data_IF_851330259375
#
_entry.id   IF_851330259375
#
_cell.length_a   1.000
_cell.length_b   1.000
_cell.length_c   1.000
_cell.angle_alpha   90.00
_cell.angle_beta   90.00
_cell.angle_gamma   90.00
#
_symmetry.space_group_name_H-M   'P 1'
#
loop_
_entity.id
_entity.type
_entity.pdbx_description
1 polymer ?
#
# COMPACT_ATOMS: atom_id res chain seq x y z
N UNK A 1 -44.81 78.96 55.33
CA UNK A 1 -44.88 79.03 54.11
C UNK A 1 -43.51 78.10 53.60
N UNK A 2 -43.43 77.15 53.65
CA UNK A 2 -42.59 75.41 53.17
C UNK A 2 -42.74 75.07 52.49
N UNK A 3 -41.54 75.32 51.04
CA UNK A 3 -41.15 74.54 50.33
C UNK A 3 -40.49 73.20 50.82
N UNK A 4 -41.25 72.18 50.32
CA UNK A 4 -40.31 70.80 50.03
C UNK A 4 -39.36 70.66 49.05
N UNK A 5 -37.88 70.65 49.31
CA UNK A 5 -36.90 70.34 48.58
C UNK A 5 -37.36 68.63 47.96
N UNK A 6 -37.13 68.17 46.18
CA UNK A 6 -37.00 67.24 45.85
C UNK A 6 -35.99 66.55 45.68
N UNK A 7 -35.73 65.14 46.54
CA UNK A 7 -34.28 64.69 46.20
C UNK A 7 -34.47 63.63 45.03
N UNK A 8 -33.66 63.79 44.05
CA UNK A 8 -33.60 62.93 42.78
C UNK A 8 -32.78 62.14 43.13
N UNK A 9 -33.12 60.70 42.67
CA UNK A 9 -32.22 59.09 43.11
C UNK A 9 -31.85 58.85 41.79
N UNK A 10 -30.75 59.07 41.47
CA UNK A 10 -30.49 58.42 40.24
C UNK A 10 -29.95 57.13 40.19
N UNK A 11 -30.42 56.30 39.35
CA UNK A 11 -30.60 55.00 39.07
C UNK A 11 -29.09 54.64 38.17
N UNK A 12 -28.25 54.20 38.47
CA UNK A 12 -27.34 53.63 38.02
C UNK A 12 -27.11 52.18 37.48
N UNK A 13 -27.49 52.28 35.88
CA UNK A 13 -27.59 51.03 34.89
C UNK A 13 -26.01 50.53 34.57
N UNK A 14 -25.75 49.74 35.36
CA UNK A 14 -24.73 48.26 35.01
C UNK A 14 -24.96 47.49 34.30
N UNK A 15 -24.34 47.90 33.06
CA UNK A 15 -24.39 46.99 31.93
C UNK A 15 -22.84 45.82 31.29
N UNK A 16 -23.53 44.61 32.19
CA UNK A 16 -22.73 43.81 32.22
C UNK A 16 -22.78 43.44 30.46
N UNK A 17 -21.26 43.81 30.27
CA UNK A 17 -20.80 43.27 29.04
C UNK A 17 -20.33 41.26 28.96
N UNK A 18 -21.16 40.64 28.68
CA UNK A 18 -20.81 39.26 28.23
C UNK A 18 -20.16 39.39 27.16
N UNK A 19 -18.78 38.88 27.31
CA UNK A 19 -17.83 38.51 25.91
C UNK A 19 -17.93 36.88 26.15
N UNK A 20 -18.62 36.69 24.90
CA UNK A 20 -18.66 35.50 24.02
C UNK A 20 -17.31 35.09 23.77
N UNK A 21 -16.50 34.30 24.88
CA UNK A 21 -15.11 33.92 24.28
C UNK A 21 -15.81 32.81 23.16
N UNK A 22 -14.98 32.82 22.06
CA UNK A 22 -15.01 31.68 20.64
C UNK A 22 -14.53 31.19 21.22
N UNK A 23 -14.45 29.63 21.48
CA UNK A 23 -13.90 28.37 21.69
C UNK A 23 -13.33 28.09 20.19
N UNK A 24 -11.74 28.53 20.30
CA UNK A 24 -11.36 27.86 19.11
C UNK A 24 -10.52 26.59 19.01
N UNK A 25 -12.30 26.10 18.09
CA UNK A 25 -11.92 24.73 17.46
C UNK A 25 -10.80 24.07 17.35
N UNK A 26 -9.98 23.37 18.09
CA UNK A 26 -8.78 22.83 17.42
C UNK A 26 -9.14 21.94 16.31
N UNK A 27 -8.13 22.48 15.13
CA UNK A 27 -8.24 21.29 13.89
C UNK A 27 -8.22 20.29 14.27
N UNK A 28 -8.25 19.14 13.69
CA UNK A 28 -8.67 17.21 14.03
C UNK A 28 -7.05 17.15 13.66
N UNK A 29 -6.84 16.75 14.76
CA UNK A 29 -5.25 16.14 14.18
C UNK A 29 -4.90 15.67 12.86
N UNK A 30 -3.86 15.63 12.74
CA UNK A 30 -3.92 15.32 11.51
C UNK A 30 -3.77 13.69 11.15
N UNK A 31 -4.11 12.90 10.47
CA UNK A 31 -4.19 11.41 11.04
C UNK A 31 -2.47 11.13 10.68
N UNK A 32 -2.16 10.13 11.88
CA UNK A 32 -0.41 9.42 11.35
C UNK A 32 -0.42 8.80 10.01
N UNK A 33 0.90 9.09 9.10
CA UNK A 33 1.68 8.95 7.86
C UNK A 33 1.19 7.14 7.72
N UNK A 34 0.73 6.59 6.94
CA UNK A 34 0.82 5.16 6.55
C UNK A 34 1.85 5.04 5.85
N UNK A 35 2.87 3.84 5.84
CA UNK A 35 3.79 3.26 4.81
C UNK A 35 3.69 2.29 4.05
N UNK A 36 3.56 2.06 2.81
CA UNK A 36 3.13 1.34 1.89
C UNK A 36 4.82 0.28 1.31
N UNK A 37 4.55 -0.98 1.48
CA UNK A 37 6.00 -1.36 0.41
C UNK A 37 5.72 -1.70 -0.45
N UNK A 38 5.66 -2.28 -1.53
CA UNK A 38 5.34 -2.95 -2.75
C UNK A 38 6.96 -3.41 -3.02
N UNK A 39 7.04 -4.73 -2.96
CA UNK A 39 8.64 -5.69 -3.39
C UNK A 39 8.81 -6.69 -3.25
N UNK A 40 9.02 -7.14 -4.73
CA UNK A 40 9.08 -8.48 -5.42
C UNK A 40 10.50 -9.63 -4.87
N UNK A 41 10.27 -10.33 -3.83
CA UNK A 41 11.65 -11.01 -3.42
C UNK A 41 12.69 -11.85 -4.09
N UNK A 42 11.81 -12.13 -5.49
CA UNK A 42 12.94 -13.43 -6.33
C UNK A 42 13.11 -14.52 -5.21
N UNK A 43 12.10 -15.04 -4.68
CA UNK A 43 12.07 -16.25 -4.08
C UNK A 43 12.69 -15.91 -2.46
N UNK A 44 13.43 -15.02 -2.57
CA UNK A 44 14.18 -14.94 -1.54
C UNK A 44 15.55 -14.86 -1.73
N UNK A 45 15.83 -15.12 -3.20
CA UNK A 45 17.43 -15.40 -3.71
C UNK A 45 17.69 -13.68 -4.10
N UNK A 46 18.89 -13.13 -3.52
CA UNK A 46 19.53 -12.38 -4.18
C UNK A 46 20.55 -12.39 -5.37
N UNK A 47 20.72 -10.99 -5.63
CA UNK A 47 21.16 -11.09 -6.79
C UNK A 47 22.87 -11.34 -6.59
N UNK A 48 23.18 -11.77 -5.53
CA UNK A 48 24.25 -12.69 -5.12
C UNK A 48 24.31 -14.51 -5.51
N UNK A 49 22.80 -14.87 -5.23
CA UNK A 49 22.96 -16.18 -5.74
C UNK A 49 22.45 -16.64 -3.98
N UNK A 50 22.72 -15.75 -3.51
CA UNK A 50 21.97 -16.43 -2.08
C UNK A 50 20.36 -16.37 -1.20
N UNK A 51 20.17 -17.59 -0.92
CA UNK A 51 18.91 -17.17 -0.07
C UNK A 51 19.12 -16.88 0.82
N UNK A 52 18.48 -15.14 1.33
CA UNK A 52 18.76 -14.37 2.50
C UNK A 52 17.63 -13.74 3.18
N UNK A 53 16.45 -14.38 3.78
CA UNK A 53 15.10 -14.18 4.15
C UNK A 53 15.63 -13.04 5.61
N UNK A 54 16.56 -12.91 6.47
CA UNK A 54 17.05 -11.98 7.45
C UNK A 54 17.11 -10.83 6.59
N UNK A 55 17.92 -10.94 5.99
CA UNK A 55 18.47 -9.41 4.68
C UNK A 55 17.13 -9.23 4.27
N UNK A 56 16.20 -9.79 3.49
CA UNK A 56 14.79 -9.07 3.41
C UNK A 56 13.96 -8.49 4.46
N UNK A 57 14.10 -9.16 5.56
CA UNK A 57 13.60 -8.67 6.62
C UNK A 57 13.91 -7.18 7.22
N UNK A 58 15.28 -7.47 6.75
CA UNK A 58 16.20 -6.48 7.53
C UNK A 58 15.95 -4.66 6.93
N UNK A 59 15.91 -5.29 5.10
CA UNK A 59 14.81 -4.16 4.57
C UNK A 59 13.41 -3.50 4.75
N UNK A 60 12.85 -4.44 4.91
CA UNK A 60 11.31 -4.56 5.55
C UNK A 60 11.31 -3.45 6.39
N UNK A 61 11.83 -4.05 7.52
CA UNK A 61 12.05 -3.38 8.96
C UNK A 61 12.81 -1.56 8.95
N UNK A 62 13.88 -1.80 8.34
CA UNK A 62 14.67 -0.39 7.79
C UNK A 62 13.29 0.67 7.01
N UNK A 63 12.49 0.06 5.99
CA UNK A 63 11.68 0.66 5.58
C UNK A 63 10.39 1.43 6.77
N UNK A 64 10.30 0.76 7.87
CA UNK A 64 9.50 1.19 8.58
C UNK A 64 8.04 1.36 7.98
N UNK A 65 7.98 0.16 7.08
CA UNK A 65 6.18 -0.43 6.21
C UNK A 65 5.27 -0.78 7.57
N UNK A 66 4.73 -0.37 6.90
CA UNK A 66 3.04 -0.43 7.79
C UNK A 66 2.37 -1.68 6.89
N UNK A 67 2.07 -1.60 5.85
CA UNK A 67 1.63 -2.65 4.96
C UNK A 67 2.98 -2.77 3.78
N UNK A 68 2.62 -3.90 3.90
CA UNK A 68 3.85 -4.65 2.51
C UNK A 68 3.45 -5.69 1.74
N UNK A 69 3.21 -5.62 0.50
CA UNK A 69 2.68 -6.38 -0.67
C UNK A 69 4.28 -7.00 -1.08
N UNK A 70 4.29 -8.49 -0.93
CA UNK A 70 5.40 -9.27 -1.64
C UNK A 70 4.96 -10.19 -2.89
N UNK A 71 5.97 -10.02 -3.84
CA UNK A 71 5.57 -10.91 -4.70
C UNK A 71 6.67 -12.06 -4.75
N UNK A 72 6.52 -12.64 -5.66
CA UNK A 72 7.36 -14.18 -6.10
C UNK A 72 7.75 -14.99 -4.29
N UNK A 73 6.75 -15.19 -4.13
CA UNK A 73 7.07 -15.66 -2.08
C UNK A 73 6.78 -17.18 -2.61
N UNK A 74 7.88 -18.30 -2.13
CA UNK A 74 7.91 -19.21 -1.70
C UNK A 74 7.02 -19.77 -0.34
N UNK A 75 5.96 -21.08 -0.48
CA UNK A 75 5.64 -21.65 0.81
C UNK A 75 6.28 -23.02 0.77
N UNK A 76 6.92 -23.69 1.60
CA UNK A 76 7.78 -25.10 1.58
C UNK A 76 8.29 -25.54 0.13
N UNK A 77 8.90 -24.48 -0.97
CA UNK A 77 9.34 -25.31 -1.53
C UNK A 77 10.79 -25.50 -1.85
N UNK A 78 10.75 -26.80 -2.69
CA UNK A 78 12.44 -27.48 -2.51
C UNK A 78 13.49 -26.38 -3.41
N UNK A 79 13.36 -25.60 -3.68
CA UNK A 79 14.39 -24.98 -4.13
C UNK A 79 14.59 -23.37 -2.75
N UNK A 80 14.15 -23.36 -1.79
CA UNK A 80 14.22 -23.08 -1.20
C UNK A 80 13.79 -23.08 0.86
N UNK A 81 14.38 -24.33 0.27
CA UNK A 81 14.79 -25.77 1.70
C UNK A 81 13.71 -25.92 2.53
N UNK A 82 12.10 -25.84 1.98
CA UNK A 82 10.79 -26.30 2.69
C UNK A 82 10.78 -25.07 3.50
N UNK A 83 11.36 -23.40 3.21
CA UNK A 83 10.74 -22.80 4.18
C UNK A 83 9.31 -21.97 3.73
N UNK A 84 8.68 -21.52 4.78
CA UNK A 84 7.37 -20.61 4.39
C UNK A 84 7.90 -19.46 4.58
N UNK A 85 8.04 -18.67 3.63
CA UNK A 85 8.70 -17.62 3.31
C UNK A 85 7.80 -16.37 4.07
N UNK A 86 6.66 -16.61 3.70
CA UNK A 86 5.54 -15.83 4.69
C UNK A 86 5.57 -15.54 5.60
N UNK A 87 5.51 -16.55 6.60
CA UNK A 87 5.48 -17.11 7.71
C UNK A 87 6.86 -16.62 8.47
N UNK A 88 7.82 -16.36 7.98
CA UNK A 88 9.25 -16.76 8.47
C UNK A 88 9.48 -14.89 8.69
N UNK A 89 9.41 -14.26 7.27
CA UNK A 89 9.26 -12.90 7.04
C UNK A 89 8.40 -12.00 8.10
N UNK A 90 7.31 -12.66 8.40
CA UNK A 90 6.57 -12.13 9.58
C UNK A 90 7.11 -11.96 11.11
N UNK A 91 7.78 -13.60 10.99
CA UNK A 91 8.35 -13.59 12.27
C UNK A 91 9.57 -12.26 12.88
N UNK A 92 10.00 -12.33 11.38
CA UNK A 92 11.12 -11.52 11.33
C UNK A 92 10.84 -10.07 11.77
N UNK A 93 10.08 -9.69 11.17
CA UNK A 93 9.93 -8.23 10.98
C UNK A 93 8.39 -7.94 12.14
N UNK A 94 8.01 -8.81 12.72
CA UNK A 94 6.80 -8.26 14.03
C UNK A 94 5.72 -8.25 13.47
N UNK A 95 5.68 -8.53 11.85
CA UNK A 95 4.28 -8.01 10.79
C UNK A 95 3.21 -9.05 10.92
N UNK A 96 2.36 -8.90 10.82
CA UNK A 96 0.63 -9.97 10.52
C UNK A 96 0.63 -10.53 8.80
N UNK A 97 0.70 -11.13 9.03
CA UNK A 97 0.50 -12.31 7.08
C UNK A 97 -0.57 -12.56 6.68
N UNK A 98 -0.58 -12.55 5.41
CA UNK A 98 -1.90 -13.66 4.28
C UNK A 98 -0.84 -13.98 3.45
N UNK A 99 -0.82 -15.44 3.16
CA UNK A 99 -0.11 -15.66 2.10
C UNK A 99 -1.56 -16.25 1.00
N UNK A 100 -0.76 -15.86 -0.44
CA UNK A 100 -2.02 -16.17 -1.80
C UNK A 100 -1.40 -17.25 -2.45
N UNK A 101 -1.61 -18.70 -2.45
CA UNK A 101 -0.99 -19.36 -3.52
C UNK A 101 -1.95 -19.14 -4.95
N UNK A 102 -0.36 -18.84 -6.08
CA UNK A 102 -1.04 -18.78 -7.48
C UNK A 102 -0.80 -20.68 -7.73
N UNK A 103 0.17 -21.20 -7.71
CA UNK A 103 0.58 -22.16 -8.13
C UNK A 103 0.87 -23.50 -7.08
N UNK A 104 0.76 -24.96 -7.47
CA UNK A 104 1.55 -25.77 -6.97
C UNK A 104 3.10 -25.99 -7.38
N UNK A 105 4.44 -25.43 -6.38
CA UNK A 105 5.58 -25.80 -7.39
C UNK A 105 6.65 -26.36 -6.24
N UNK A 106 7.36 -26.78 -7.06
CA UNK A 106 8.35 -27.98 -6.62
C UNK A 106 8.13 -28.73 -5.05
N UNK A 107 7.24 -29.36 -4.70
CA UNK A 107 7.06 -30.07 -3.64
C UNK A 107 6.08 -28.93 -2.87
N UNK A 108 6.05 -27.65 -2.87
CA UNK A 108 5.23 -26.06 -2.48
C UNK A 108 4.45 -25.68 -2.73
N UNK A 109 4.44 -24.71 -2.84
CA UNK A 109 3.64 -23.27 -3.25
C UNK A 109 4.46 -22.49 -3.44
N UNK A 110 4.07 -22.04 -4.91
CA UNK A 110 4.54 -20.05 -4.95
C UNK A 110 3.24 -19.28 -4.88
N UNK A 111 3.28 -18.25 -4.78
CA UNK A 111 2.57 -16.82 -4.68
C UNK A 111 2.79 -15.62 -4.48
N UNK A 112 1.83 -14.91 -3.34
CA UNK A 112 2.55 -13.82 -2.93
C UNK A 112 1.81 -13.54 -1.40
N UNK A 113 2.30 -12.72 -0.80
CA UNK A 113 2.08 -12.38 0.93
C UNK A 113 1.69 -10.73 0.88
N UNK A 114 0.96 -10.21 1.73
CA UNK A 114 0.56 -9.29 2.08
C UNK A 114 1.42 -9.37 3.41
N UNK A 115 1.61 -8.60 4.23
CA UNK A 115 2.74 -8.34 5.62
C UNK A 115 1.70 -6.82 6.37
N UNK A 116 1.17 -6.98 7.65
CA UNK A 116 0.63 -5.49 7.53
C UNK A 116 0.96 -5.40 9.36
N UNK A 117 1.22 -4.30 9.63
CA UNK A 117 1.14 -4.25 11.27
C UNK A 117 -0.16 -3.92 11.78
N UNK A 118 -1.19 -4.04 11.12
CA UNK A 118 -2.71 -4.51 11.49
C UNK A 118 -3.53 -6.23 11.14
N UNK A 119 -4.50 -6.39 11.54
CA UNK A 119 -5.02 -7.61 10.85
C UNK A 119 -5.60 -7.66 9.69
N UNK A 120 -5.61 -8.22 8.88
CA UNK A 120 -5.31 -8.73 7.23
C UNK A 120 -6.77 -9.38 7.61
N UNK A 121 -8.04 -9.11 7.52
CA UNK A 121 -9.28 -9.22 7.70
C UNK A 121 -9.95 -9.51 5.80
N UNK A 122 -11.30 -10.80 5.49
CA UNK A 122 -11.82 -10.40 4.50
C UNK A 122 -10.84 -10.59 3.72
N UNK A 123 -9.81 -12.02 3.98
CA UNK A 123 -8.26 -11.86 2.78
C UNK A 123 -9.01 -13.47 1.88
N UNK A 124 -9.13 -12.44 0.77
CA UNK A 124 -9.82 -13.62 -0.48
C UNK A 124 -8.26 -13.44 -1.79
N UNK A 125 -8.00 -14.16 -2.20
CA UNK A 125 -7.34 -14.76 -3.37
C UNK A 125 -8.02 -14.63 -4.52
N UNK A 126 -8.12 -14.00 -5.51
CA UNK A 126 -8.28 -13.44 -6.79
C UNK A 126 -7.71 -14.38 -8.05
N UNK A 127 -7.99 -15.40 -9.18
CA UNK A 127 -7.30 -15.68 -9.88
C UNK A 127 -7.66 -14.77 -10.96
N UNK A 128 -6.68 -14.49 -11.44
CA UNK A 128 -6.62 -13.92 -12.66
C UNK A 128 -6.47 -14.69 -14.08
N UNK A 129 -6.82 -13.34 -15.36
CA UNK A 129 -6.59 -14.33 -16.27
C UNK A 129 -5.59 -14.91 -17.37
N UNK A 130 -5.55 -16.20 -17.65
CA UNK A 130 -4.21 -17.02 -17.85
C UNK A 130 -4.67 -17.79 -19.05
N UNK A 131 -3.76 -17.63 -20.23
CA UNK A 131 -3.69 -18.49 -20.97
C UNK A 131 -2.67 -19.92 -21.10
N UNK A 132 -3.27 -20.78 -21.56
CA UNK A 132 -2.66 -21.78 -21.39
C UNK A 132 -0.75 -21.82 -21.55
N UNK A 133 -0.26 -23.05 -20.77
CA UNK A 133 1.49 -22.55 -20.30
C UNK A 133 1.83 -21.38 -19.92
N UNK A 134 0.85 -20.42 -19.16
CA UNK A 134 2.10 -19.54 -18.71
C UNK A 134 1.56 -19.81 -17.33
N UNK A 135 2.40 -19.24 -16.51
CA UNK A 135 2.47 -18.93 -14.93
C UNK A 135 0.74 -18.23 -14.37
N UNK A 136 0.06 -19.02 -13.55
CA UNK A 136 -0.65 -18.41 -13.13
C UNK A 136 -0.56 -17.60 -12.07
N UNK A 137 -1.84 -16.14 -12.50
CA UNK A 137 -1.59 -15.25 -11.94
C UNK A 137 -2.48 -14.84 -10.91
N UNK A 138 -1.98 -14.19 -9.63
CA UNK A 138 -3.42 -13.67 -8.76
C UNK A 138 -3.35 -12.35 -8.15
N UNK A 139 -4.16 -11.98 -7.92
CA UNK A 139 -4.45 -10.74 -7.09
C UNK A 139 -4.61 -11.17 -5.62
N UNK A 140 -4.36 -10.54 -4.74
CA UNK A 140 -5.14 -10.99 -3.58
C UNK A 140 -5.00 -9.68 -2.63
N UNK A 141 -6.38 -9.47 -1.66
CA UNK A 141 -6.70 -8.67 -0.90
C UNK A 141 -7.40 -9.16 0.41
N UNK A 142 -6.97 -8.05 1.37
CA UNK A 142 -7.18 -7.76 2.11
C UNK A 142 -8.15 -6.06 2.99
N UNK A 143 -9.31 -6.27 4.17
CA UNK A 143 -9.25 -4.85 4.76
C UNK A 143 -8.71 -5.07 5.85
N UNK A 144 -8.13 -3.33 5.92
CA UNK A 144 -6.98 -3.16 6.71
C UNK A 144 -7.77 -2.30 7.81
N UNK A 145 -7.43 -2.03 8.91
CA UNK A 145 -8.41 -0.99 10.07
C UNK A 145 -7.27 -0.25 11.00
N UNK A 146 -6.46 0.49 10.28
CA UNK A 146 -4.84 1.17 10.78
C UNK A 146 -5.93 2.30 11.73
N UNK A 147 -5.58 2.46 13.02
CA UNK A 147 -6.03 3.32 14.06
C UNK A 147 -6.15 5.02 13.48
N UNK A 148 -7.48 5.28 13.52
CA UNK A 148 -7.84 6.64 13.44
C UNK A 148 -8.16 6.75 11.66
N UNK A 149 -8.06 5.79 11.20
CA UNK A 149 -8.39 5.49 9.56
C UNK A 149 -9.48 5.28 9.62
N UNK A 150 -10.27 5.45 8.35
CA UNK A 150 -11.44 4.40 7.40
C UNK A 150 -10.65 3.09 7.24
N UNK A 151 -11.77 1.79 7.36
CA UNK A 151 -11.40 0.88 6.40
C UNK A 151 -10.96 1.24 5.26
N UNK A 152 -9.75 0.08 4.72
CA UNK A 152 -8.76 0.25 3.76
C UNK A 152 -8.53 -0.85 2.97
N UNK A 153 -8.91 -1.38 1.83
CA UNK A 153 -8.63 -2.40 1.15
C UNK A 153 -7.09 -2.68 0.49
N UNK A 154 -6.23 -3.20 1.03
CA UNK A 154 -4.92 -3.19 0.91
C UNK A 154 -5.26 -4.86 0.11
N UNK A 155 -4.30 -4.60 -1.33
CA UNK A 155 -4.23 -5.32 -2.76
C UNK A 155 -2.85 -5.50 -3.31
N UNK A 156 -2.17 -6.86 -2.92
CA UNK A 156 -0.95 -7.24 -3.68
C UNK A 156 -1.05 -8.14 -5.18
N UNK A 157 -0.67 -7.43 -6.14
CA UNK A 157 -0.56 -8.40 -7.29
C UNK A 157 0.91 -8.94 -8.08
N UNK A 158 0.90 -9.65 -9.09
CA UNK A 158 2.02 -10.07 -9.54
C UNK A 158 1.78 -10.03 -11.21
N UNK A 159 2.05 -9.79 -11.63
CA UNK A 159 1.20 -9.84 -13.06
C UNK A 159 1.78 -9.94 -14.22
N UNK A 160 1.72 -11.18 -15.16
CA UNK A 160 2.30 -11.66 -16.36
C UNK A 160 3.75 -11.00 -16.86
N UNK A 161 4.66 -11.75 -16.89
CA UNK A 161 5.63 -10.92 -17.59
C UNK A 161 6.59 -11.35 -18.79
N UNK A 162 5.41 -12.28 -19.81
CA UNK A 162 5.83 -12.53 -20.57
C UNK A 162 6.05 -11.33 -21.60
N UNK A 163 6.76 -11.70 -22.93
CA UNK A 163 6.93 -10.23 -23.90
C UNK A 163 5.74 -10.16 -24.51
N UNK A 164 4.82 -11.07 -25.00
CA UNK A 164 3.30 -10.56 -25.43
C UNK A 164 2.54 -10.09 -24.13
N UNK A 165 2.35 -9.11 -24.12
CA UNK A 165 1.49 -8.28 -23.30
C UNK A 165 -0.33 -8.88 -23.21
N UNK A 166 -0.84 -9.88 -23.65
CA UNK A 166 -2.05 -9.56 -24.21
C UNK A 166 -2.50 -10.64 -22.53
N UNK A 167 -1.83 -11.18 -21.83
CA UNK A 167 -2.46 -12.16 -20.81
C UNK A 167 -2.09 -10.69 -20.04
N UNK A 168 -1.31 -10.08 -19.64
CA UNK A 168 -0.88 -8.77 -19.03
C UNK A 168 -2.02 -7.79 -18.83
N UNK A 169 -2.59 -7.38 -19.97
CA UNK A 169 -3.37 -6.63 -20.35
C UNK A 169 -4.68 -7.04 -19.93
N UNK A 170 -4.80 -8.52 -20.32
CA UNK A 170 -6.63 -9.15 -19.67
C UNK A 170 -6.69 -9.20 -18.54
N UNK A 171 -5.46 -8.98 -17.45
CA UNK A 171 -5.46 -9.47 -16.20
C UNK A 171 -5.95 -8.01 -15.68
N UNK A 172 -5.02 -6.94 -16.15
CA UNK A 172 -5.42 -5.46 -15.68
C UNK A 172 -7.04 -5.08 -16.23
N UNK A 173 -7.47 -5.42 -17.33
CA UNK A 173 -9.14 -5.68 -17.34
C UNK A 173 -9.79 -5.94 -16.03
N UNK A 174 -9.32 -7.15 -15.65
CA UNK A 174 -9.88 -7.97 -14.53
C UNK A 174 -9.74 -7.30 -13.19
N UNK A 175 -8.48 -6.72 -12.96
CA UNK A 175 -8.14 -6.21 -11.92
C UNK A 175 -9.53 -4.61 -12.21
N UNK A 176 -9.18 -3.95 -12.82
CA UNK A 176 -10.42 -3.03 -13.22
C UNK A 176 -11.74 -3.03 -12.85
N UNK A 177 -12.42 -3.89 -13.47
CA UNK A 177 -14.12 -4.66 -13.04
C UNK A 177 -13.83 -4.97 -11.75
N UNK A 178 -12.90 -5.61 -11.04
CA UNK A 178 -12.85 -6.29 -9.72
C UNK A 178 -12.81 -5.52 -8.61
N UNK A 179 -11.41 -4.51 -8.99
CA UNK A 179 -11.55 -3.20 -7.92
C UNK A 179 -11.81 -1.64 -8.43
N UNK A 180 -11.83 -1.69 -9.85
CA UNK A 180 -11.62 0.20 -10.12
C UNK A 180 -12.95 0.87 -9.74
N UNK A 181 -14.10 0.29 -9.36
CA UNK A 181 -15.68 1.14 -8.74
C UNK A 181 -16.01 0.56 -7.27
N UNK A 182 -14.71 -0.08 -6.33
CA UNK A 182 -14.43 0.21 -4.84
C UNK A 182 -14.88 1.51 -4.59
N UNK A 183 -16.10 1.68 -4.08
CA UNK A 183 -15.91 2.42 -2.47
C UNK A 183 -15.11 2.59 -1.79
N UNK A 184 -14.17 1.80 -1.01
CA UNK A 184 -13.58 1.88 0.09
C UNK A 184 -12.08 1.75 -0.24
N UNK A 185 -12.01 3.12 0.70
CA UNK A 185 -10.57 3.68 0.19
C UNK A 185 -9.49 2.45 -0.28
N UNK A 186 -8.89 1.99 -1.07
CA UNK A 186 -7.68 1.01 -1.87
C UNK A 186 -6.20 1.80 -2.04
N UNK A 187 -5.42 0.99 -1.16
CA UNK A 187 -3.80 0.69 -1.65
C UNK A 187 -3.49 -0.42 -3.01
N UNK A 188 -3.04 -0.01 -4.01
CA UNK A 188 -3.14 -1.53 -4.71
C UNK A 188 -1.35 -1.36 -4.77
N UNK A 189 -0.44 -2.10 -4.71
CA UNK A 189 0.63 -2.08 -4.86
C UNK A 189 1.26 -3.89 -5.43
N UNK A 190 2.20 -3.94 -6.07
CA UNK A 190 2.43 -5.13 -6.65
C UNK A 190 3.84 -4.89 -7.86
N UNK A 191 4.24 -5.83 -8.38
CA UNK A 191 5.23 -5.93 -9.62
C UNK A 191 3.64 -5.98 -10.76
N UNK A 192 3.82 -5.12 -11.84
CA UNK A 192 2.79 -4.87 -12.90
C UNK A 192 3.28 -5.44 -13.83
N UNK A 193 4.72 -5.46 -13.95
CA UNK A 193 5.40 -5.90 -15.32
C UNK A 193 5.18 -5.36 -16.36
N UNK A 194 4.81 -4.16 -16.39
CA UNK A 194 4.66 -2.93 -17.34
C UNK A 194 5.08 -1.80 -17.21
N UNK A 195 5.53 -0.85 -18.31
CA UNK A 195 5.92 -0.02 -18.23
C UNK A 195 5.04 1.37 -18.42
N UNK A 196 5.23 2.87 -17.88
CA UNK A 196 4.18 3.65 -17.41
C UNK A 196 3.31 4.38 -18.61
N UNK A 197 4.09 3.90 -20.05
CA UNK A 197 3.36 4.15 -21.15
C UNK A 197 2.53 3.19 -22.19
N UNK A 198 2.52 2.02 -21.62
CA UNK A 198 2.40 0.75 -22.02
C UNK A 198 0.80 0.93 -21.58
N UNK A 199 -0.81 -0.12 -22.61
CA UNK A 199 -1.74 -0.11 -22.51
C UNK A 199 -2.59 -0.98 -21.53
N UNK A 200 -1.45 -1.19 -20.68
CA UNK A 200 -1.86 -1.96 -18.94
C UNK A 200 -1.88 -0.78 -18.27
N UNK A 201 -0.79 0.06 -18.25
CA UNK A 201 -0.58 0.58 -17.23
C UNK A 201 -1.74 1.77 -17.19
N UNK A 202 -2.06 1.87 -18.86
CA UNK A 202 -2.95 3.28 -19.15
C UNK A 202 -4.67 2.51 -18.35
N UNK A 203 -4.99 1.35 -19.13
CA UNK A 203 -6.10 0.72 -18.12
C UNK A 203 -6.24 0.78 -16.65
N UNK A 204 -5.43 0.58 -16.31
CA UNK A 204 -5.42 0.58 -14.83
C UNK A 204 -5.31 2.11 -13.96
N UNK A 205 -4.52 2.99 -14.76
CA UNK A 205 -4.62 4.51 -14.76
C UNK A 205 -6.10 5.04 -14.67
N UNK A 206 -6.81 4.66 -15.70
CA UNK A 206 -8.88 5.24 -15.88
C UNK A 206 -9.07 4.88 -14.67
N UNK A 207 -8.56 4.42 -13.87
CA UNK A 207 -9.43 3.88 -11.97
C UNK A 207 -8.44 4.24 -11.24
N UNK A 208 -7.18 4.29 -11.05
CA UNK A 208 -6.31 4.36 -10.05
C UNK A 208 -5.53 5.44 -10.25
N UNK A 209 -4.85 6.11 -9.32
CA UNK A 209 -3.87 7.06 -9.47
C UNK A 209 -2.64 6.11 -8.86
N UNK A 210 -1.33 6.76 -9.47
CA UNK A 210 -0.09 6.43 -9.23
C UNK A 210 0.75 7.30 -8.41
N UNK A 211 0.52 6.46 -7.48
CA UNK A 211 1.46 7.08 -6.29
C UNK A 211 2.85 7.68 -6.30
N UNK A 212 3.69 7.14 -7.18
CA UNK A 212 4.98 7.40 -7.42
C UNK A 212 5.10 8.52 -8.96
N UNK A 213 4.50 9.07 -9.31
CA UNK A 213 3.90 9.68 -10.63
C UNK A 213 5.27 10.93 -10.40
N UNK A 214 4.95 11.39 -9.60
CA UNK A 214 5.91 12.89 -9.04
C UNK A 214 6.99 12.81 -8.97
N UNK A 215 8.02 11.16 -8.79
CA UNK A 215 8.85 11.16 -8.65
C UNK A 215 9.38 10.03 -8.87
N UNK A 216 9.28 9.68 -9.83
CA UNK A 216 9.41 8.14 -11.02
C UNK A 216 10.62 7.41 -10.41
N UNK A 217 10.92 6.65 -10.25
CA UNK A 217 11.91 5.91 -10.64
C UNK A 217 11.99 4.39 -11.13
N UNK A 218 13.21 3.78 -12.06
CA UNK A 218 13.23 2.35 -12.11
C UNK A 218 13.41 1.59 -10.90
N UNK A 219 12.35 0.31 -11.05
CA UNK A 219 12.43 -0.97 -10.34
C UNK A 219 13.53 -1.66 -10.02
N UNK A 220 13.74 -2.11 -11.55
CA UNK A 220 14.39 -3.27 -12.42
C UNK A 220 15.32 -2.71 -13.45
N UNK A 221 16.47 -4.09 -13.44
CA UNK A 221 16.85 -4.98 -12.48
C UNK A 221 17.54 -4.32 -11.08
N UNK A 222 17.75 -4.89 -9.92
CA UNK A 222 18.24 -4.18 -8.71
C UNK A 222 19.37 -3.69 -8.69
N UNK A 223 20.74 -4.23 -9.73
CA UNK A 223 21.93 -3.34 -9.56
C UNK A 223 21.74 -2.28 -10.60
N UNK A 224 21.33 -1.97 -11.74
CA UNK A 224 21.34 -0.98 -12.42
C UNK A 224 19.85 -1.12 -13.07
N UNK A 225 19.01 -0.26 -12.40
CA UNK A 225 17.70 -0.18 -12.90
C UNK A 225 17.24 0.65 -14.01
N UNK A 226 16.61 -0.14 -14.80
CA UNK A 226 16.33 0.42 -16.21
C UNK A 226 14.74 0.56 -16.65
N UNK A 227 13.80 -0.05 -15.94
CA UNK A 227 12.59 -0.29 -15.62
C UNK A 227 11.91 -0.17 -14.53
N UNK A 228 10.70 0.80 -14.56
CA UNK A 228 9.51 1.36 -13.66
C UNK A 228 8.69 0.20 -13.84
N UNK A 229 8.43 -0.98 -13.32
CA UNK A 229 7.40 -2.07 -13.62
C UNK A 229 6.55 -1.87 -12.00
N UNK A 230 7.28 -1.89 -11.21
CA UNK A 230 6.71 -2.08 -9.17
C UNK A 230 5.63 -0.63 -9.22
N UNK A 231 4.74 -0.76 -8.51
CA UNK A 231 3.83 0.15 -8.46
C UNK A 231 3.05 0.31 -7.11
N UNK A 232 2.61 1.51 -6.68
CA UNK A 232 1.88 2.17 -5.37
C UNK A 232 0.64 2.28 -5.91
N UNK A 233 -0.69 1.75 -6.46
CA UNK A 233 -2.04 3.13 -7.01
C UNK A 233 -2.95 3.36 -5.70
N UNK A 234 -3.82 4.24 -6.09
CA UNK A 234 -4.77 4.59 -5.25
C UNK A 234 -5.92 5.12 -5.73
N UNK A 235 -6.90 4.32 -4.64
CA UNK A 235 -8.50 4.75 -5.31
C UNK A 235 -9.20 5.36 -4.24
N UNK A 236 -9.87 6.16 -4.06
CA UNK A 236 -10.24 7.05 -5.11
C UNK A 236 -9.39 8.05 -4.75
N UNK A 237 -8.88 8.77 -6.60
CA UNK A 237 -8.04 9.67 -6.00
C UNK A 237 -7.77 10.79 -4.94
N UNK A 238 -9.17 11.48 -4.33
CA UNK A 238 -9.20 12.45 -3.25
C UNK A 238 -9.05 11.95 -2.03
N UNK A 239 -9.33 10.62 -2.16
CA UNK A 239 -8.86 9.90 -0.56
C UNK A 239 -7.62 10.57 0.02
N UNK A 240 -6.63 10.34 -0.48
CA UNK A 240 -5.21 10.27 -0.36
C UNK A 240 -4.00 11.45 -0.62
N UNK A 241 -2.95 11.93 0.40
CA UNK A 241 -2.24 12.81 -0.02
C UNK A 241 -0.45 12.21 -0.10
N UNK A 242 0.08 12.12 -1.35
CA UNK A 242 0.95 11.23 -1.48
C UNK A 242 2.19 12.01 -0.84
N UNK A 243 2.95 12.06 0.69
CA UNK A 243 3.73 12.58 1.24
C UNK A 243 5.36 12.46 0.49
N UNK A 244 5.60 11.66 0.32
CA UNK A 244 6.46 10.74 -0.35
C UNK A 244 6.39 9.38 -1.09
N UNK A 245 7.38 9.26 -1.96
CA UNK A 245 7.08 8.25 -2.93
C UNK A 245 9.12 8.13 -2.98
N UNK A 246 9.61 6.68 -2.78
CA UNK A 246 11.14 6.51 -2.92
C UNK A 246 11.49 5.00 -3.30
N UNK A 247 12.07 4.91 -4.21
CA UNK A 247 12.92 3.40 -4.50
C UNK A 247 13.88 3.39 -3.68
N UNK A 248 14.06 2.66 -2.77
CA UNK A 248 14.92 2.24 -2.15
C UNK A 248 16.10 1.96 -2.83
N UNK A 249 17.92 2.03 -1.86
CA UNK A 249 18.52 1.64 -2.80
C UNK A 249 19.19 0.20 -2.51
N UNK A 250 18.47 -0.60 -2.56
CA UNK A 250 18.91 -1.84 -2.74
C UNK A 250 18.57 -2.84 -3.38
N UNK A 251 20.35 -2.88 -3.64
CA UNK A 251 20.93 -3.42 -5.15
C UNK A 251 21.13 -4.97 -5.20
N UNK A 252 20.60 -5.63 -3.91
CA UNK A 252 21.41 -7.04 -3.60
C UNK A 252 20.56 -8.06 -3.16
N UNK A 253 19.63 -7.53 -2.25
CA UNK A 253 18.63 -8.57 -1.49
C UNK A 253 17.83 -9.12 -2.61
N UNK A 254 17.26 -8.32 -3.22
CA UNK A 254 16.42 -9.19 -4.55
C UNK A 254 16.80 -8.96 -5.89
N UNK A 255 16.44 -8.90 -7.06
CA UNK A 255 16.61 -8.62 -7.98
C UNK A 255 15.89 -7.33 -8.58
N UNK A 256 14.56 -6.51 -7.60
CA UNK A 256 13.88 -5.51 -7.78
C UNK A 256 14.57 -4.63 -6.62
N UNK A 257 14.34 -3.65 -6.84
CA UNK A 257 14.11 -2.77 -5.74
C UNK A 257 12.90 -1.97 -5.33
N UNK A 258 12.69 -2.08 -3.71
CA UNK A 258 11.55 -2.06 -2.81
C UNK A 258 11.19 -0.51 -2.77
N UNK A 259 10.19 -0.09 -4.05
CA UNK A 259 9.26 0.65 -3.56
C UNK A 259 8.27 1.28 -2.40
N UNK A 260 8.79 2.05 -2.00
CA UNK A 260 8.14 2.98 -0.33
C UNK A 260 7.84 4.04 -1.03
N UNK A 261 5.84 4.22 -0.07
CA UNK A 261 5.47 5.07 -0.43
C UNK A 261 4.60 5.80 0.83
N UNK A 262 4.60 7.16 1.35
CA UNK A 262 4.50 7.56 2.54
C UNK A 262 2.95 8.17 2.47
N UNK A 263 1.80 7.98 3.07
CA UNK A 263 0.55 8.50 2.43
C UNK A 263 -0.33 9.27 3.64
N UNK A 264 -1.03 10.17 3.68
CA UNK A 264 -2.23 10.31 4.27
C UNK A 264 -3.48 10.51 4.02
N UNK A 265 -4.01 10.12 4.51
CA UNK A 265 -5.53 10.49 4.31
C UNK A 265 -6.03 11.66 4.22
N UNK A 266 -7.03 12.12 3.02
CA UNK A 266 -7.69 13.63 3.01
C UNK A 266 -8.91 13.33 3.21
N UNK A 267 -9.48 13.90 4.61
CA UNK A 267 -10.50 14.10 5.28
C UNK A 267 -11.63 15.01 4.58
#
# INVERSE_FOLDING_TARGET
MHRPSAIAAALSLVTAVVTAGAATQAAPAALPALRVLSYNLHHGEGDDGKLDLPRLAAVITASGADLVALQEVDQKTTRTGGVDQAEELARLTGLRFRYGKAMDYQGGAYGQALLSRWPLEEFTVHALPNPANVEPRIAISATVRPPGWPPLRFIGTHLDATRDDTARWQQALRLNERFGHDAIPTIFAGDFNARPATRVMQALLDHFTDASAATPAPTSPAKQPTARIDYVLLRPAGAWRVVSSKVLSEAVASDHRPLLVELVAIR
#
